data_IF_199277893259
#
_entry.id   IF_199277893259
#
_cell.length_a   1.000
_cell.length_b   1.000
_cell.length_c   1.000
_cell.angle_alpha   90.00
_cell.angle_beta   90.00
_cell.angle_gamma   90.00
#
_symmetry.space_group_name_H-M   'P 1'
#
loop_
_entity.id
_entity.type
_entity.pdbx_description
1 polymer ?
#
# COMPACT_ATOMS: atom_id res chain seq x y z
N UNK A 1 4.30 -81.54 -7.66
CA UNK A 1 2.68 -81.38 -8.11
C UNK A 1 2.58 -80.05 -8.61
N UNK A 2 1.90 -79.52 -9.43
CA UNK A 2 1.72 -77.96 -9.70
C UNK A 2 0.52 -77.70 -9.09
N UNK A 3 0.41 -76.24 -8.06
CA UNK A 3 -0.49 -75.52 -7.47
C UNK A 3 -0.86 -74.40 -8.15
N UNK A 4 -1.23 -74.08 -9.03
CA UNK A 4 -1.16 -72.34 -9.66
C UNK A 4 -1.43 -71.33 -8.83
N UNK A 5 -0.74 -70.38 -9.11
CA UNK A 5 -0.62 -68.77 -8.88
C UNK A 5 -2.31 -68.28 -9.75
N UNK A 6 -2.94 -68.03 -8.83
CA UNK A 6 -4.21 -67.60 -9.65
C UNK A 6 -3.53 -65.88 -9.81
N UNK A 7 -3.74 -65.30 -10.86
CA UNK A 7 -3.62 -64.13 -11.25
C UNK A 7 -4.97 -62.93 -11.40
N UNK A 8 -5.30 -62.71 -10.23
CA UNK A 8 -6.01 -61.58 -10.25
C UNK A 8 -6.19 -60.38 -11.67
N UNK A 9 -7.20 -60.51 -12.56
CA UNK A 9 -7.06 -59.77 -13.48
C UNK A 9 -6.93 -58.20 -13.64
N UNK A 10 -5.97 -57.49 -14.13
CA UNK A 10 -5.93 -56.22 -14.14
C UNK A 10 -7.56 -56.02 -14.52
N UNK A 11 -7.59 -54.77 -14.02
CA UNK A 11 -8.77 -53.57 -14.43
C UNK A 11 -8.63 -53.56 -15.56
N UNK A 12 -9.41 -53.96 -16.60
CA UNK A 12 -9.73 -53.94 -17.77
C UNK A 12 -10.59 -52.18 -18.90
N UNK A 13 -9.29 -51.32 -18.00
CA UNK A 13 -9.46 -50.05 -18.17
C UNK A 13 -10.66 -49.77 -19.73
N UNK A 14 -10.33 -50.75 -20.31
CA UNK A 14 -11.56 -50.40 -21.91
C UNK A 14 -12.58 -51.10 -21.77
N UNK A 15 -13.25 -51.72 -21.27
CA UNK A 15 -14.53 -51.87 -20.59
C UNK A 15 -15.02 -51.18 -19.71
N UNK A 16 -13.98 -50.27 -18.92
CA UNK A 16 -14.74 -49.53 -17.81
C UNK A 16 -14.97 -47.82 -18.47
N UNK A 17 -14.16 -47.86 -19.63
CA UNK A 17 -14.17 -46.70 -20.21
C UNK A 17 -15.23 -46.46 -21.42
N UNK A 18 -15.69 -47.92 -21.78
CA UNK A 18 -16.67 -48.68 -23.06
C UNK A 18 -18.16 -48.12 -21.91
N UNK A 19 -18.23 -48.66 -20.78
CA UNK A 19 -18.97 -48.28 -19.95
C UNK A 19 -19.90 -47.01 -19.37
N UNK A 20 -18.47 -46.22 -19.35
CA UNK A 20 -18.47 -45.00 -18.72
C UNK A 20 -19.13 -43.91 -20.40
N UNK A 21 -18.62 -44.20 -21.64
CA UNK A 21 -19.09 -43.64 -22.50
C UNK A 21 -20.40 -44.20 -22.49
N UNK A 22 -20.84 -45.10 -23.23
CA UNK A 22 -22.45 -45.38 -23.26
C UNK A 22 -23.65 -45.12 -22.05
N UNK A 23 -22.65 -44.49 -20.53
CA UNK A 23 -23.71 -44.13 -19.45
C UNK A 23 -23.85 -42.41 -19.96
N UNK A 24 -22.46 -41.87 -20.39
CA UNK A 24 -23.07 -40.56 -20.88
C UNK A 24 -23.68 -40.45 -21.96
N UNK A 25 -23.56 -41.43 -22.89
CA UNK A 25 -24.55 -41.81 -24.42
C UNK A 25 -25.91 -41.88 -23.47
N UNK A 26 -26.26 -42.53 -22.98
CA UNK A 26 -27.65 -42.63 -22.40
C UNK A 26 -28.16 -41.22 -20.92
N UNK A 27 -27.25 -40.80 -20.74
CA UNK A 27 -27.93 -39.47 -20.13
C UNK A 27 -27.80 -38.26 -21.06
N UNK A 28 -29.24 -38.11 -21.25
CA UNK A 28 -29.80 -36.84 -22.09
C UNK A 28 -29.41 -35.91 -21.71
N UNK A 29 -27.69 -35.08 -21.76
CA UNK A 29 -27.82 -33.35 -21.31
C UNK A 29 -28.21 -33.02 -21.88
N UNK A 30 -29.62 -32.03 -21.59
CA UNK A 30 -29.41 -30.89 -21.72
C UNK A 30 -28.57 -30.25 -22.19
N UNK A 31 -28.23 -29.54 -23.38
CA UNK A 31 -26.76 -28.86 -23.53
C UNK A 31 -26.83 -27.54 -22.38
N UNK A 32 -25.83 -28.19 -21.26
CA UNK A 32 -25.41 -27.12 -20.42
C UNK A 32 -24.82 -25.75 -21.02
N UNK A 33 -25.44 -25.00 -20.43
CA UNK A 33 -24.74 -23.91 -20.96
C UNK A 33 -23.40 -23.87 -20.56
N UNK A 34 -22.23 -22.67 -21.10
CA UNK A 34 -20.89 -22.81 -21.45
C UNK A 34 -20.53 -22.15 -19.85
N UNK A 35 -21.88 -21.56 -18.93
CA UNK A 35 -21.56 -21.11 -17.84
C UNK A 35 -21.41 -21.96 -16.88
N UNK A 36 -22.88 -22.84 -17.07
CA UNK A 36 -22.82 -23.72 -16.33
C UNK A 36 -22.06 -25.16 -16.18
N UNK A 37 -21.07 -25.14 -17.43
CA UNK A 37 -19.68 -25.98 -17.42
C UNK A 37 -18.47 -25.78 -16.49
N UNK A 38 -18.42 -24.52 -16.69
CA UNK A 38 -17.65 -23.75 -15.87
C UNK A 38 -17.28 -23.65 -14.01
N UNK A 39 -18.96 -23.76 -13.96
CA UNK A 39 -19.57 -23.19 -12.85
C UNK A 39 -19.33 -24.70 -12.36
N UNK A 40 -19.67 -26.26 -12.95
CA UNK A 40 -19.27 -27.54 -12.46
C UNK A 40 -18.06 -27.48 -12.27
N UNK A 41 -16.99 -27.01 -13.16
CA UNK A 41 -15.70 -27.54 -12.95
C UNK A 41 -14.58 -26.68 -11.86
N UNK A 42 -15.10 -25.49 -12.06
CA UNK A 42 -15.38 -24.81 -10.19
C UNK A 42 -15.33 -25.61 -9.07
N UNK A 43 -16.45 -26.49 -9.18
CA UNK A 43 -17.14 -26.97 -8.01
C UNK A 43 -16.20 -28.06 -7.75
N UNK A 44 -15.97 -28.95 -9.09
CA UNK A 44 -15.07 -30.54 -8.79
C UNK A 44 -13.97 -30.02 -8.23
N UNK A 45 -13.26 -28.80 -8.98
CA UNK A 45 -11.87 -28.30 -8.62
C UNK A 45 -12.05 -28.07 -7.22
N UNK A 46 -12.75 -27.44 -6.57
CA UNK A 46 -12.92 -26.52 -5.07
C UNK A 46 -12.78 -28.09 -4.17
N UNK A 47 -13.78 -29.07 -4.35
CA UNK A 47 -14.26 -30.60 -3.73
C UNK A 47 -12.42 -31.10 -3.72
N UNK A 48 -12.06 -31.25 -5.23
CA UNK A 48 -10.95 -32.04 -4.66
C UNK A 48 -9.37 -31.54 -4.45
N UNK A 49 -9.64 -30.09 -4.84
CA UNK A 49 -8.63 -29.34 -3.34
C UNK A 49 -8.54 -28.70 -2.12
N UNK A 50 -10.10 -28.69 -1.58
CA UNK A 50 -10.42 -28.82 -0.06
C UNK A 50 -9.75 -30.35 0.45
N UNK A 51 -10.15 -31.91 -0.60
CA UNK A 51 -9.39 -33.20 -0.52
C UNK A 51 -7.82 -33.37 -0.51
N UNK A 52 -6.93 -32.69 -0.71
CA UNK A 52 -6.34 -32.74 -1.59
C UNK A 52 -5.59 -31.71 0.08
N UNK A 53 -6.38 -31.17 0.65
CA UNK A 53 -5.52 -29.66 1.93
C UNK A 53 -5.80 -30.54 3.01
N UNK A 54 -6.42 -31.37 3.00
CA UNK A 54 -6.85 -32.77 4.29
C UNK A 54 -8.15 -32.57 4.61
N UNK A 55 -8.79 -31.66 3.83
CA UNK A 55 -10.44 -31.64 4.39
C UNK A 55 -10.22 -30.24 5.18
N UNK A 56 -11.69 -30.04 4.99
CA UNK A 56 -11.99 -28.46 5.90
C UNK A 56 -11.74 -29.13 7.27
N UNK A 57 -10.74 -28.98 7.77
CA UNK A 57 -10.49 -29.13 9.77
C UNK A 57 -11.46 -28.21 10.08
N UNK A 58 -12.97 -28.02 10.00
CA UNK A 58 -14.22 -27.64 10.33
C UNK A 58 -14.79 -28.64 11.71
N UNK A 59 -14.06 -28.36 12.50
CA UNK A 59 -14.87 -29.10 14.26
C UNK A 59 -14.13 -28.18 15.12
N UNK A 60 -13.30 -27.58 15.39
CA UNK A 60 -13.11 -26.85 16.68
C UNK A 60 -14.90 -25.93 16.86
N UNK A 61 -14.84 -26.46 18.06
CA UNK A 61 -16.12 -25.89 18.31
C UNK A 61 -15.97 -24.30 19.24
N UNK A 62 -14.38 -23.69 19.24
CA UNK A 62 -14.74 -22.76 19.76
C UNK A 62 -14.75 -21.63 18.90
N UNK A 63 -15.05 -21.99 17.55
CA UNK A 63 -15.58 -21.35 16.30
C UNK A 63 -16.96 -20.79 16.18
N UNK A 64 -17.83 -21.93 17.39
CA UNK A 64 -19.07 -21.17 16.86
C UNK A 64 -19.28 -19.95 18.11
N UNK A 65 -17.97 -19.58 19.12
CA UNK A 65 -18.15 -18.40 20.38
C UNK A 65 -17.12 -17.35 19.88
N UNK A 66 -15.84 -17.79 18.75
CA UNK A 66 -14.80 -17.18 18.79
C UNK A 66 -14.78 -16.95 16.87
N UNK A 67 -15.10 -16.36 16.46
CA UNK A 67 -14.76 -16.21 14.80
C UNK A 67 -13.59 -16.33 14.56
N UNK A 68 -12.48 -16.69 13.57
CA UNK A 68 -11.57 -17.04 13.38
C UNK A 68 -11.04 -15.42 12.70
N UNK A 69 -9.96 -15.00 13.67
CA UNK A 69 -9.55 -13.80 13.39
C UNK A 69 -8.02 -13.46 12.98
N UNK A 70 -6.88 -14.80 13.40
CA UNK A 70 -5.93 -15.23 12.68
C UNK A 70 -5.74 -15.99 11.70
N UNK A 71 -5.22 -15.73 10.61
CA UNK A 71 -4.97 -16.00 8.98
C UNK A 71 -3.66 -16.21 8.90
N UNK A 72 -2.98 -17.55 8.66
CA UNK A 72 -1.74 -17.68 8.75
C UNK A 72 -1.64 -17.66 7.20
N UNK A 73 0.08 -16.58 7.06
CA UNK A 73 0.06 -16.59 5.43
C UNK A 73 0.67 -17.86 5.23
N UNK A 74 0.54 -17.86 3.63
CA UNK A 74 1.26 -18.91 2.76
C UNK A 74 2.83 -18.88 3.03
N UNK A 75 3.13 -20.16 3.17
CA UNK A 75 4.76 -20.43 3.65
C UNK A 75 5.29 -20.60 2.23
N UNK A 76 6.24 -20.16 1.62
CA UNK A 76 7.15 -20.40 0.55
C UNK A 76 7.18 -21.49 -0.01
N UNK A 77 7.09 -22.48 0.27
CA UNK A 77 6.40 -23.67 -0.81
C UNK A 77 4.87 -23.53 -1.41
N UNK A 78 4.07 -23.04 -0.98
CA UNK A 78 2.95 -22.78 -0.99
C UNK A 78 2.48 -21.37 -2.27
N UNK A 79 3.26 -21.56 -3.48
CA UNK A 79 3.50 -20.62 -4.49
C UNK A 79 2.07 -20.27 -4.93
N UNK A 80 0.90 -21.10 -5.20
CA UNK A 80 -0.52 -20.78 -5.65
C UNK A 80 -1.50 -20.04 -4.53
N UNK A 81 -1.17 -20.07 -3.18
CA UNK A 81 -1.74 -19.63 -2.31
C UNK A 81 -1.33 -18.17 -2.26
N UNK A 82 0.07 -17.98 -2.58
CA UNK A 82 1.04 -16.77 -2.58
C UNK A 82 -0.02 -15.87 -3.83
N UNK A 83 0.35 -16.27 -4.80
CA UNK A 83 -0.37 -15.91 -6.14
C UNK A 83 -1.75 -15.42 -6.10
N UNK A 84 -2.43 -16.45 -5.55
CA UNK A 84 -4.15 -16.16 -5.41
C UNK A 84 -4.39 -14.95 -4.09
N UNK A 85 -3.78 -14.85 -3.24
CA UNK A 85 -3.28 -13.79 -2.51
C UNK A 85 -2.62 -12.90 -2.80
N UNK A 86 -1.97 -12.38 -3.94
CA UNK A 86 -1.59 -11.16 -4.16
C UNK A 86 -2.66 -10.58 -5.62
N UNK A 87 -3.22 -11.23 -5.99
CA UNK A 87 -4.15 -11.10 -6.98
C UNK A 87 -5.40 -10.82 -6.29
N UNK A 88 -5.75 -11.33 -5.21
CA UNK A 88 -6.89 -11.19 -4.23
C UNK A 88 -7.06 -9.74 -3.77
N UNK A 89 -5.76 -9.45 -3.48
CA UNK A 89 -5.74 -8.06 -3.13
C UNK A 89 -4.73 -6.64 -4.23
N UNK A 90 -4.45 -7.12 -5.34
CA UNK A 90 -4.93 -6.18 -6.33
C UNK A 90 -5.74 -5.82 -6.65
N UNK A 91 -6.65 -6.91 -6.98
CA UNK A 91 -8.32 -6.99 -7.54
C UNK A 91 -8.38 -6.27 -6.19
N UNK A 92 -8.35 -6.37 -4.83
CA UNK A 92 -9.30 -5.21 -3.71
C UNK A 92 -8.73 -4.14 -3.81
N UNK A 93 -7.47 -3.72 -3.66
CA UNK A 93 -6.72 -2.42 -3.97
C UNK A 93 -7.58 -1.24 -5.11
N UNK A 94 -7.59 -2.20 -6.52
CA UNK A 94 -8.00 -1.67 -7.24
C UNK A 94 -9.55 -1.15 -7.16
N UNK A 95 -10.34 -2.34 -6.69
CA UNK A 95 -11.63 -1.58 -6.49
C UNK A 95 -11.94 -0.71 -5.21
N UNK A 96 -10.93 -0.82 -4.49
CA UNK A 96 -11.11 0.95 -3.73
C UNK A 96 -10.23 1.67 -4.56
N UNK A 97 -9.43 1.80 -4.90
CA UNK A 97 -9.01 2.70 -5.70
C UNK A 97 -10.33 3.50 -6.74
N UNK A 98 -11.03 3.10 -7.41
CA UNK A 98 -12.17 3.13 -8.17
C UNK A 98 -13.11 3.72 -7.15
N UNK A 99 -13.51 3.48 -6.03
CA UNK A 99 -14.20 3.90 -4.83
C UNK A 99 -14.18 5.56 -4.51
N UNK A 100 -12.41 6.33 -5.08
CA UNK A 100 -12.02 7.24 -5.11
C UNK A 100 -12.62 8.22 -5.67
N UNK A 101 -12.67 9.67 -5.64
CA UNK A 101 -12.72 10.83 -6.37
C UNK A 101 -11.95 10.99 -7.63
N UNK A 102 -11.90 11.04 -8.51
CA UNK A 102 -11.11 11.76 -9.58
C UNK A 102 -11.24 13.06 -9.78
N UNK A 103 -10.14 13.42 -10.28
CA UNK A 103 -10.10 15.35 -10.62
C UNK A 103 -11.27 15.62 -11.24
N UNK A 104 -11.98 14.88 -12.41
CA UNK A 104 -12.89 15.74 -13.13
C UNK A 104 -14.56 15.54 -11.61
N UNK A 105 -14.45 14.88 -11.09
CA UNK A 105 -15.33 14.55 -10.01
C UNK A 105 -14.88 15.15 -8.85
N UNK A 106 -13.89 15.52 -8.66
CA UNK A 106 -13.31 16.96 -7.74
C UNK A 106 -14.05 18.36 -8.24
N UNK A 107 -13.49 18.40 -9.54
CA UNK A 107 -13.72 19.57 -10.19
C UNK A 107 -15.85 20.02 -10.56
N UNK A 108 -16.00 18.99 -11.06
CA UNK A 108 -17.67 18.92 -10.80
C UNK A 108 -18.28 19.22 -8.99
N UNK A 109 -17.65 18.77 -8.21
CA UNK A 109 -17.67 18.91 -6.62
C UNK A 109 -17.82 20.29 -6.10
N UNK A 110 -16.60 20.95 -6.69
CA UNK A 110 -16.27 22.40 -6.11
C UNK A 110 -17.14 23.29 -6.96
N UNK A 111 -17.38 22.84 -8.26
CA UNK A 111 -18.47 23.83 -8.95
C UNK A 111 -19.57 23.52 -8.30
N UNK A 112 -20.39 22.59 -8.76
CA UNK A 112 -22.01 22.32 -7.06
C UNK A 112 -21.83 23.15 -6.54
N UNK A 113 -20.76 23.03 -4.94
CA UNK A 113 -20.95 23.81 -3.82
C UNK A 113 -20.92 25.59 -3.91
N UNK A 114 -19.78 25.76 -5.11
CA UNK A 114 -19.81 27.30 -5.54
C UNK A 114 -21.15 27.63 -5.85
N UNK A 115 -22.31 26.93 -6.64
CA UNK A 115 -23.63 27.43 -7.28
C UNK A 115 -24.09 27.36 -6.04
N UNK A 116 -24.07 26.30 -5.13
CA UNK A 116 -24.95 26.61 -4.13
C UNK A 116 -24.58 27.19 -2.58
N UNK A 117 -23.74 28.53 -2.60
CA UNK A 117 -23.34 28.83 -1.82
C UNK A 117 -24.73 30.24 -1.14
N UNK A 118 -24.29 30.35 -0.08
CA UNK A 118 -25.11 31.05 0.98
C UNK A 118 -25.04 32.05 1.18
N UNK A 119 -25.32 33.27 0.82
CA UNK A 119 -25.20 34.97 1.28
C UNK A 119 -25.68 34.68 3.05
N UNK A 120 -24.74 35.46 3.58
CA UNK A 120 -24.11 36.84 3.34
C UNK A 120 -22.17 36.22 3.43
N UNK A 121 -21.31 36.71 2.81
CA UNK A 121 -20.10 36.25 2.46
C UNK A 121 -19.40 36.43 3.80
N UNK A 122 -18.37 35.69 4.35
CA UNK A 122 -17.65 36.63 5.64
C UNK A 122 -16.35 36.92 5.28
N UNK A 123 -16.13 37.85 4.66
CA UNK A 123 -14.87 38.20 4.19
C UNK A 123 -15.39 37.78 2.19
N UNK A 124 -14.28 37.12 2.15
CA UNK A 124 -14.14 36.74 0.73
C UNK A 124 -14.44 34.87 0.79
N UNK A 125 -14.97 34.56 2.21
CA UNK A 125 -15.43 33.20 2.13
C UNK A 125 -16.89 32.70 1.53
N UNK A 126 -16.85 31.77 0.79
CA UNK A 126 -18.37 31.56 0.16
C UNK A 126 -18.85 30.49 1.38
N UNK A 127 -20.01 30.95 2.24
CA UNK A 127 -20.52 29.54 2.99
C UNK A 127 -21.32 28.53 2.25
N UNK A 128 -21.80 27.76 3.06
CA UNK A 128 -22.93 27.22 2.91
C UNK A 128 -24.03 26.64 3.87
N UNK A 129 -24.92 26.48 4.17
CA UNK A 129 -26.19 25.91 5.04
C UNK A 129 -25.99 24.57 5.05
N UNK A 130 -26.80 23.93 6.11
CA UNK A 130 -26.45 22.40 5.59
C UNK A 130 -28.06 21.82 4.20
N UNK A 131 -28.66 22.75 3.95
CA UNK A 131 -29.68 22.43 2.88
C UNK A 131 -29.66 22.19 2.21
N UNK A 132 -28.97 23.30 1.79
CA UNK A 132 -27.80 23.26 0.28
C UNK A 132 -27.19 22.14 0.11
N UNK A 133 -26.48 22.09 1.40
CA UNK A 133 -25.78 20.87 1.41
C UNK A 133 -26.37 19.52 0.68
N UNK A 134 -26.95 19.87 1.62
CA UNK A 134 -28.35 18.47 1.29
C UNK A 134 -28.10 18.18 -0.71
N UNK A 135 -28.77 19.32 -1.01
CA UNK A 135 -28.75 19.25 -2.35
C UNK A 135 -27.50 19.18 -3.13
N UNK A 136 -26.48 19.85 -3.04
CA UNK A 136 -25.13 19.51 -3.64
C UNK A 136 -24.90 17.82 -3.27
N UNK A 137 -25.26 16.88 -2.54
CA UNK A 137 -25.11 15.81 -1.99
C UNK A 137 -26.35 14.62 -3.47
N UNK A 138 -27.12 15.18 -3.45
CA UNK A 138 -27.75 14.88 -4.24
C UNK A 138 -27.82 14.83 -5.65
N UNK A 139 -27.09 16.12 -6.23
CA UNK A 139 -26.71 16.25 -7.42
C UNK A 139 -24.89 15.78 -7.62
N UNK A 140 -24.59 15.59 -6.46
CA UNK A 140 -23.25 14.95 -6.49
C UNK A 140 -23.31 13.45 -6.94
N UNK A 141 -21.94 12.85 -7.28
CA UNK A 141 -21.70 11.46 -7.87
C UNK A 141 -22.19 10.92 -6.86
N UNK A 142 -22.12 9.49 -6.61
CA UNK A 142 -22.52 8.43 -5.78
C UNK A 142 -21.25 8.19 -4.93
N UNK A 143 -20.21 8.29 -5.24
CA UNK A 143 -18.64 8.07 -4.40
C UNK A 143 -18.99 9.09 -3.15
N UNK A 144 -19.67 10.73 -3.25
CA UNK A 144 -19.50 11.72 -3.26
C UNK A 144 -20.49 11.56 -1.73
N UNK A 145 -21.44 10.69 -1.69
CA UNK A 145 -22.25 10.45 -0.54
C UNK A 145 -21.21 10.70 1.06
N UNK A 146 -20.52 9.92 0.91
CA UNK A 146 -19.77 9.66 2.59
C UNK A 146 -19.08 10.89 3.18
N UNK A 147 -18.65 11.96 2.16
CA UNK A 147 -18.46 13.08 2.88
C UNK A 147 -19.53 13.88 3.67
N UNK A 148 -20.80 13.24 2.80
CA UNK A 148 -22.10 14.79 2.82
C UNK A 148 -22.91 13.91 4.56
N UNK A 149 -22.17 13.48 5.18
CA UNK A 149 -22.78 12.39 6.66
C UNK A 149 -22.98 13.94 7.45
N UNK A 150 -23.70 14.37 8.33
CA UNK A 150 -23.88 15.30 9.59
C UNK A 150 -22.90 15.61 10.31
N UNK A 151 -22.16 14.53 10.65
CA UNK A 151 -21.20 14.32 11.82
C UNK A 151 -19.93 15.04 10.55
N UNK A 152 -19.51 15.10 9.51
CA UNK A 152 -18.42 15.80 8.98
C UNK A 152 -18.69 17.31 8.82
N UNK A 153 -20.33 17.62 8.37
CA UNK A 153 -20.47 19.04 8.54
C UNK A 153 -20.48 19.29 10.24
N UNK A 154 -20.66 18.82 11.09
CA UNK A 154 -20.75 19.65 12.60
C UNK A 154 -19.44 19.64 12.63
N UNK A 155 -18.26 19.13 12.27
CA UNK A 155 -16.75 19.33 12.62
C UNK A 155 -16.09 20.76 12.27
N UNK A 156 -16.37 21.21 11.43
CA UNK A 156 -15.77 22.43 10.66
C UNK A 156 -16.89 23.84 11.17
N UNK A 157 -18.37 23.47 11.85
CA UNK A 157 -19.14 24.19 12.49
C UNK A 157 -18.61 25.17 13.94
N UNK A 158 -17.61 25.96 13.95
CA UNK A 158 -17.26 26.89 14.53
C UNK A 158 -18.23 28.44 14.48
N UNK A 159 -18.30 28.57 15.44
CA UNK A 159 -19.11 30.20 15.76
C UNK A 159 -19.66 30.91 14.47
N UNK A 160 -20.34 30.27 13.72
CA UNK A 160 -21.37 31.13 13.10
C UNK A 160 -22.88 31.01 13.41
N UNK A 161 -22.68 32.23 13.17
CA UNK A 161 -24.30 32.38 14.41
C UNK A 161 -25.50 32.42 12.89
N UNK A 162 -25.06 32.02 12.20
CA UNK A 162 -26.10 31.31 10.67
C UNK A 162 -26.43 29.47 11.05
N UNK A 163 -24.92 28.95 11.67
CA UNK A 163 -25.09 27.60 11.54
C UNK A 163 -24.26 26.98 9.79
N UNK A 164 -23.55 27.76 9.10
CA UNK A 164 -22.86 27.77 7.57
C UNK A 164 -21.14 26.87 7.80
N UNK A 165 -20.95 26.57 6.95
CA UNK A 165 -19.68 26.28 6.81
C UNK A 165 -19.09 26.63 5.55
N UNK A 166 -17.52 27.35 5.45
CA UNK A 166 -16.56 27.49 4.77
C UNK A 166 -16.59 26.51 3.84
N UNK A 167 -17.07 26.92 2.15
CA UNK A 167 -16.66 25.79 1.30
C UNK A 167 -15.61 25.51 0.92
N UNK A 168 -14.58 26.21 1.22
CA UNK A 168 -13.35 26.11 1.07
C UNK A 168 -12.92 25.18 1.72
N UNK A 169 -13.09 24.86 3.40
CA UNK A 169 -12.76 24.44 4.13
C UNK A 169 -13.17 22.78 4.20
N UNK A 170 -14.57 22.85 3.49
CA UNK A 170 -15.07 21.69 3.60
C UNK A 170 -14.38 20.91 1.73
N UNK A 171 -14.47 21.40 0.72
CA UNK A 171 -13.65 21.11 -0.15
C UNK A 171 -12.05 20.72 0.16
N UNK A 172 -11.33 21.23 1.21
CA UNK A 172 -10.43 20.73 1.51
C UNK A 172 -9.87 19.72 2.55
N UNK A 173 -11.05 19.18 2.98
CA UNK A 173 -11.70 18.09 3.69
C UNK A 173 -11.75 17.22 2.66
N UNK A 174 -12.24 17.25 1.89
CA UNK A 174 -12.66 16.10 1.25
C UNK A 174 -11.17 15.67 0.03
N UNK A 175 -10.63 16.69 -0.37
CA UNK A 175 -9.13 16.61 -0.77
C UNK A 175 -8.78 16.15 -0.37
N UNK A 176 -8.16 16.24 1.05
CA UNK A 176 -7.55 15.89 1.79
C UNK A 176 -7.43 14.50 2.24
N UNK A 177 -8.74 14.03 2.41
CA UNK A 177 -9.35 12.66 2.74
C UNK A 177 -9.33 11.65 1.42
N UNK A 178 -9.36 11.97 -0.01
CA UNK A 178 -9.56 11.58 -0.96
C UNK A 178 -8.22 11.17 -0.96
N UNK A 179 -6.56 12.35 -1.00
CA UNK A 179 -5.67 12.30 -1.40
C UNK A 179 -5.03 11.53 -0.32
N UNK A 180 -5.49 11.10 1.12
CA UNK A 180 -4.75 10.17 2.18
C UNK A 180 -5.06 8.42 2.08
N UNK A 181 -6.07 8.44 1.32
CA UNK A 181 -6.76 7.20 0.96
C UNK A 181 -6.24 6.56 -0.34
N UNK A 182 -5.63 7.44 -1.13
CA UNK A 182 -5.10 7.07 -2.28
C UNK A 182 -3.71 7.12 -1.90
N UNK A 183 -2.93 7.59 -1.34
CA UNK A 183 -1.46 7.32 -1.33
C UNK A 183 -1.18 6.32 0.11
N UNK A 184 -2.67 5.94 0.61
CA UNK A 184 -2.82 4.46 1.49
C UNK A 184 -3.02 3.13 0.68
N UNK A 185 -3.78 3.87 -0.24
CA UNK A 185 -3.63 2.23 -1.44
C UNK A 185 -2.31 2.62 -2.64
N UNK A 186 -2.09 3.16 -2.63
CA UNK A 186 -0.73 3.40 -3.23
C UNK A 186 0.77 2.56 -2.31
N UNK A 187 1.05 2.78 -1.44
CA UNK A 187 1.87 2.51 -0.10
C UNK A 187 1.46 0.67 0.16
N UNK A 188 0.09 0.67 0.14
CA UNK A 188 -0.06 -0.74 0.55
C UNK A 188 -0.16 -1.64 -1.18
N UNK A 189 0.37 -1.27 -1.90
CA UNK A 189 0.41 -2.10 -3.05
C UNK A 189 2.19 -2.89 -2.99
N UNK A 190 2.94 -1.80 -2.10
CA UNK A 190 4.33 -2.08 -2.01
C UNK A 190 4.18 -3.35 -0.79
N UNK A 191 3.59 -3.42 -0.23
CA UNK A 191 3.57 -4.38 1.09
C UNK A 191 2.61 -5.85 0.81
N UNK A 192 3.48 -6.27 -0.11
CA UNK A 192 3.50 -7.65 -0.06
C UNK A 192 2.66 -8.68 0.86
N UNK A 193 3.42 -9.10 2.17
CA UNK A 193 2.68 -9.44 3.11
C UNK A 193 1.28 -9.41 3.41
N UNK A 194 0.61 -8.05 3.11
CA UNK A 194 -0.39 -7.72 3.53
C UNK A 194 -0.96 -7.29 4.80
N UNK A 195 0.48 -6.97 5.39
CA UNK A 195 -0.04 -6.92 7.46
C UNK A 195 -0.07 -5.55 7.39
N UNK A 196 -0.01 -4.26 6.95
CA UNK A 196 -0.60 -3.36 7.42
C UNK A 196 1.21 -2.52 6.97
N UNK A 197 2.43 -3.04 7.03
CA UNK A 197 3.64 -2.51 7.61
C UNK A 197 4.50 -2.84 6.19
N UNK A 198 5.32 -1.97 5.92
CA UNK A 198 6.20 -1.87 4.80
C UNK A 198 7.87 -1.91 5.71
N UNK A 199 8.95 -3.05 4.89
CA UNK A 199 9.87 -3.38 4.88
C UNK A 199 11.30 -2.52 4.09
N UNK A 200 12.11 -2.15 4.45
CA UNK A 200 12.89 -1.40 3.65
C UNK A 200 13.26 -1.32 2.26
N UNK A 201 13.21 -2.32 1.84
CA UNK A 201 13.00 -3.04 0.37
C UNK A 201 11.55 -2.58 -0.10
N UNK A 202 10.37 -2.93 0.59
CA UNK A 202 9.20 -2.46 -0.19
C UNK A 202 9.08 -0.95 -0.08
N UNK A 203 9.72 -0.30 0.96
CA UNK A 203 9.91 1.06 0.91
C UNK A 203 10.84 2.01 -0.20
N UNK A 204 11.95 1.23 -0.63
CA UNK A 204 13.00 1.24 -1.49
C UNK A 204 12.39 1.12 -3.04
N UNK A 205 11.41 0.00 -3.22
CA UNK A 205 10.95 0.18 -4.73
C UNK A 205 9.85 1.61 -4.79
N UNK A 206 8.81 1.59 -3.86
CA UNK A 206 7.90 2.80 -3.66
C UNK A 206 9.11 4.35 -3.62
N UNK A 207 10.30 4.49 -3.38
CA UNK A 207 10.72 5.64 -3.40
C UNK A 207 10.99 5.58 -4.89
N UNK A 208 11.83 4.44 -5.43
CA UNK A 208 12.38 4.25 -6.95
C UNK A 208 11.29 4.77 -7.55
N UNK A 209 10.20 4.30 -7.85
CA UNK A 209 9.11 4.41 -8.47
C UNK A 209 8.73 5.70 -8.54
N UNK A 210 9.02 6.52 -7.37
CA UNK A 210 8.28 8.16 -7.13
C UNK A 210 9.14 9.02 -8.14
N UNK A 211 10.48 8.44 -7.71
CA UNK A 211 11.44 9.60 -8.34
C UNK A 211 11.46 10.43 -10.17
N UNK A 212 10.61 9.59 -10.72
CA UNK A 212 10.52 9.97 -11.84
C UNK A 212 9.00 11.14 -11.95
N UNK A 213 8.45 10.97 -10.90
CA UNK A 213 7.41 11.82 -11.11
C UNK A 213 7.75 13.31 -9.92
N UNK A 214 9.39 13.22 -9.40
CA UNK A 214 9.51 14.51 -8.77
C UNK A 214 10.27 15.38 -9.55
N UNK A 215 10.07 16.18 -10.17
CA UNK A 215 10.81 17.55 -11.03
C UNK A 215 11.69 17.89 -10.46
N UNK A 216 12.09 17.93 -9.08
CA UNK A 216 13.08 18.40 -8.53
C UNK A 216 14.15 17.35 -8.20
N UNK A 217 13.82 16.76 -8.78
CA UNK A 217 15.18 15.68 -8.95
C UNK A 217 15.36 14.99 -10.08
N UNK A 218 15.30 15.54 -10.98
CA UNK A 218 15.58 15.13 -12.35
C UNK A 218 17.01 15.64 -13.23
N UNK A 219 17.35 16.47 -11.75
CA UNK A 219 19.01 16.70 -11.81
C UNK A 219 20.06 15.84 -11.45
N UNK A 220 19.07 14.84 -11.05
CA UNK A 220 20.42 13.49 -10.32
C UNK A 220 20.68 12.62 -11.27
N UNK A 221 21.69 11.99 -11.59
CA UNK A 221 22.11 11.41 -12.42
C UNK A 221 21.69 9.86 -11.82
N UNK A 222 21.44 9.23 -12.86
CA UNK A 222 21.13 7.62 -12.58
C UNK A 222 21.82 7.18 -11.86
N UNK A 223 23.27 7.27 -11.48
CA UNK A 223 23.98 6.34 -10.55
C UNK A 223 24.22 6.24 -9.58
N UNK A 224 23.74 7.92 -9.10
CA UNK A 224 23.18 8.46 -7.44
C UNK A 224 21.93 8.08 -7.17
N UNK A 225 20.81 7.30 -8.35
CA UNK A 225 19.64 7.10 -7.61
C UNK A 225 19.56 5.99 -6.54
N UNK A 226 20.85 4.72 -6.09
CA UNK A 226 20.59 3.56 -5.14
C UNK A 226 21.10 4.63 -3.89
N UNK A 227 22.02 5.78 -4.00
CA UNK A 227 22.15 6.31 -3.18
C UNK A 227 21.04 7.15 -2.38
N UNK A 228 20.42 7.90 -3.55
CA UNK A 228 19.32 8.46 -2.74
C UNK A 228 17.91 8.09 -2.12
N UNK A 229 17.81 6.97 -2.77
CA UNK A 229 16.58 5.97 -1.97
C UNK A 229 16.86 5.29 -1.08
N UNK A 230 18.43 4.64 -0.80
CA UNK A 230 18.68 4.24 0.56
C UNK A 230 19.16 5.74 1.90
N UNK A 231 19.55 6.84 1.34
CA UNK A 231 19.58 8.17 1.96
C UNK A 231 17.73 7.85 2.33
N UNK A 232 16.93 8.37 1.19
CA UNK A 232 15.68 8.45 1.79
C UNK A 232 15.13 7.49 2.75
N UNK A 233 15.13 6.39 2.51
CA UNK A 233 14.37 5.26 2.92
C UNK A 233 15.30 5.33 4.46
N UNK A 234 16.66 5.00 4.37
CA UNK A 234 17.15 5.62 5.70
C UNK A 234 16.59 7.00 7.31
N UNK A 235 15.98 7.75 6.66
CA UNK A 235 15.03 8.73 7.24
C UNK A 235 14.23 8.09 7.40
N UNK A 236 12.97 7.52 6.69
CA UNK A 236 11.78 6.86 7.49
C UNK A 236 12.37 6.26 8.33
N UNK A 237 12.95 4.90 8.08
CA UNK A 237 12.88 3.97 9.78
C UNK A 237 14.04 4.85 10.55
N UNK A 238 14.89 5.82 10.57
CA UNK A 238 15.31 6.44 11.47
C UNK A 238 14.64 6.84 12.65
N UNK A 239 13.27 7.68 11.90
CA UNK A 239 12.32 7.88 12.93
C UNK A 239 11.29 7.19 13.06
N UNK A 240 10.83 6.57 12.30
CA UNK A 240 9.68 5.63 12.78
C UNK A 240 9.66 4.32 12.91
N UNK A 241 11.13 3.84 12.89
CA UNK A 241 11.33 2.30 13.78
C UNK A 241 12.16 1.98 14.92
N UNK A 242 12.26 3.34 15.55
CA UNK A 242 12.74 3.61 16.63
C UNK A 242 13.29 2.51 17.63
N UNK A 243 12.52 0.80 17.68
CA UNK A 243 12.64 -0.65 18.17
C UNK A 243 13.87 -0.85 17.01
N UNK A 244 13.81 -0.49 15.62
CA UNK A 244 14.77 -0.91 14.61
C UNK A 244 13.99 -2.69 14.66
N UNK A 245 13.17 -2.76 14.18
CA UNK A 245 12.04 -3.86 14.22
C UNK A 245 12.07 -4.46 12.63
N UNK A 246 12.80 -3.37 11.64
CA UNK A 246 12.73 -3.65 10.11
C UNK A 246 11.66 -3.52 9.61
N UNK A 247 10.59 -2.86 10.41
CA UNK A 247 9.08 -2.89 9.42
C UNK A 247 8.24 -1.39 10.14
N UNK A 248 7.68 -0.72 9.40
CA UNK A 248 6.79 0.70 9.52
C UNK A 248 5.71 0.24 9.15
N UNK A 249 4.92 0.75 10.13
CA UNK A 249 3.22 0.88 9.28
C UNK A 249 2.94 2.17 8.53
N UNK A 250 2.31 1.89 7.59
CA UNK A 250 1.53 2.61 6.27
C UNK A 250 0.72 3.63 7.24
N UNK A 251 0.33 3.25 8.39
CA UNK A 251 -0.24 4.62 9.47
C UNK A 251 0.56 5.47 9.78
N UNK A 252 1.52 4.82 10.10
CA UNK A 252 2.75 5.69 10.50
C UNK A 252 3.20 6.99 9.46
N UNK A 253 3.52 6.54 8.36
CA UNK A 253 4.07 7.06 7.13
C UNK A 253 2.87 8.16 7.10
N UNK A 254 1.51 7.54 6.68
CA UNK A 254 0.81 8.76 6.62
C UNK A 254 0.22 9.35 7.78
N UNK A 255 0.90 9.37 8.50
CA UNK A 255 0.86 10.68 9.66
C UNK A 255 2.04 11.52 9.84
N UNK A 256 3.35 10.94 9.51
CA UNK A 256 4.39 11.77 9.67
C UNK A 256 4.35 13.00 8.64
N UNK A 257 5.22 13.92 9.06
CA UNK A 257 5.74 14.93 7.99
C UNK A 257 6.35 14.62 6.91
N UNK A 258 7.29 13.64 7.05
CA UNK A 258 8.78 13.17 5.92
C UNK A 258 7.60 13.17 4.60
N UNK A 259 6.51 12.08 4.51
CA UNK A 259 5.82 11.65 3.14
C UNK A 259 5.62 13.10 2.72
N UNK A 260 5.28 14.33 3.40
CA UNK A 260 4.49 15.46 2.72
C UNK A 260 5.68 15.77 2.15
N UNK A 261 6.83 16.07 3.24
CA UNK A 261 8.40 17.25 2.58
C UNK A 261 9.06 15.81 1.58
N UNK A 262 8.80 14.81 1.18
CA UNK A 262 9.02 14.21 0.00
C UNK A 262 8.16 14.60 -1.44
N UNK A 263 6.85 14.50 -1.21
CA UNK A 263 5.63 14.94 -2.06
C UNK A 263 6.13 16.17 -2.14
N UNK A 264 6.49 17.07 -1.67
CA UNK A 264 6.79 18.75 -2.22
C UNK A 264 7.69 18.92 -3.38
N UNK A 265 8.69 17.58 -3.07
CA UNK A 265 9.41 17.86 -4.65
C UNK A 265 8.74 17.57 -6.04
N UNK A 266 7.27 17.32 -6.06
CA UNK A 266 6.43 17.16 -7.30
C UNK A 266 6.28 18.80 -7.58
N UNK A 267 6.50 20.02 -6.43
CA UNK A 267 6.58 21.49 -7.06
C UNK A 267 7.45 21.76 -7.80
N UNK A 268 7.29 22.21 -9.37
CA UNK A 268 8.14 22.80 -10.05
C UNK A 268 8.82 24.00 -9.21
N UNK A 269 8.32 24.80 -8.77
CA UNK A 269 8.57 26.38 -8.72
C UNK A 269 8.85 26.49 -7.08
N UNK A 270 9.38 24.82 -6.65
CA UNK A 270 9.67 25.19 -4.76
C UNK A 270 10.60 25.96 -4.94
N UNK A 271 10.88 26.61 -4.13
CA UNK A 271 11.78 28.04 -3.49
C UNK A 271 13.06 27.12 -2.99
N UNK A 272 13.97 28.05 -3.55
CA UNK A 272 15.32 27.20 -3.01
C UNK A 272 15.85 27.35 -1.74
N UNK A 273 15.09 28.36 -0.54
CA UNK A 273 14.81 28.07 0.72
C UNK A 273 14.11 26.83 1.19
N UNK A 274 13.20 26.45 0.50
CA UNK A 274 12.16 25.31 1.16
C UNK A 274 12.86 24.15 0.62
N UNK A 275 13.96 23.90 -0.33
CA UNK A 275 15.02 22.84 -0.95
C UNK A 275 16.37 22.61 0.23
N UNK A 276 16.52 24.20 0.45
CA UNK A 276 17.78 24.01 1.19
C UNK A 276 17.48 23.08 2.76
N UNK A 277 15.97 23.53 3.23
CA UNK A 277 15.29 23.25 4.47
C UNK A 277 14.95 21.46 4.32
N UNK A 278 14.10 21.36 2.87
CA UNK A 278 13.34 19.71 2.84
C UNK A 278 14.80 19.09 2.50
N UNK A 279 14.44 17.80 3.59
CA UNK A 279 15.71 16.76 3.91
C UNK A 279 15.73 15.84 2.69
N UNK A 280 14.84 15.68 1.66
CA UNK A 280 14.72 14.85 0.90
C UNK A 280 15.06 15.88 -0.53
N UNK A 281 15.35 16.80 -0.73
CA UNK A 281 15.77 17.81 -1.90
C UNK A 281 17.48 16.91 -2.29
N UNK A 282 17.39 17.03 -3.71
CA UNK A 282 18.69 16.79 -3.49
C UNK A 282 19.45 17.73 -3.40
N UNK A 283 19.76 18.61 -3.09
CA UNK A 283 21.02 19.24 -2.25
C UNK A 283 21.26 18.53 -1.50
N UNK A 284 20.00 18.47 -0.18
CA UNK A 284 20.27 18.09 1.15
C UNK A 284 20.54 16.45 0.74
N UNK A 285 20.39 15.44 -0.10
CA UNK A 285 20.93 13.91 -0.19
C UNK A 285 22.10 13.98 -0.60
N UNK A 286 22.82 15.20 -2.16
CA UNK A 286 24.28 15.50 -2.10
C UNK A 286 25.03 15.70 -1.51
N UNK A 287 24.62 16.92 -0.64
CA UNK A 287 25.43 17.13 0.65
C UNK A 287 25.81 15.93 1.82
N UNK A 288 24.80 14.85 2.16
CA UNK A 288 25.36 14.03 2.79
C UNK A 288 26.18 13.00 2.28
N UNK A 289 26.18 12.87 0.89
CA UNK A 289 26.63 12.28 -0.02
C UNK A 289 28.06 12.75 -0.13
N UNK A 290 28.12 13.77 -0.38
CA UNK A 290 29.92 14.35 -0.49
C UNK A 290 30.50 14.17 0.97
N UNK A 291 29.90 14.66 1.81
CA UNK A 291 30.29 14.05 3.50
C UNK A 291 30.67 12.86 3.33
N UNK A 292 29.99 11.61 3.19
CA UNK A 292 30.50 10.19 2.94
C UNK A 292 31.63 10.27 2.14
N UNK A 293 31.89 10.41 1.02
CA UNK A 293 32.76 10.32 0.09
C UNK A 293 33.68 11.43 0.27
N UNK A 294 33.61 12.35 0.75
CA UNK A 294 34.77 13.27 1.72
C UNK A 294 35.89 12.34 2.61
N UNK A 295 35.30 11.23 3.47
CA UNK A 295 35.39 10.36 4.53
C UNK A 295 36.71 9.57 3.60
N UNK A 296 35.44 8.63 3.53
CA UNK A 296 35.86 7.11 2.53
C UNK A 296 37.53 7.42 1.38
N UNK A 297 38.40 7.00 2.25
CA UNK A 297 39.79 7.73 0.85
C UNK A 297 39.91 6.74 0.27
N UNK A 298 40.00 5.47 0.79
CA UNK A 298 40.12 4.29 0.34
C UNK A 298 39.18 4.16 -1.04
N UNK A 299 37.84 4.49 -1.11
CA UNK A 299 36.62 4.03 -1.68
C UNK A 299 36.26 3.00 -2.12
N UNK A 300 36.14 2.42 -0.63
CA UNK A 300 35.92 0.71 -0.46
C UNK A 300 34.21 0.92 -0.16
N UNK A 301 33.49 1.75 -0.57
CA UNK A 301 32.31 2.32 0.04
C UNK A 301 31.92 1.86 1.56
N UNK A 302 32.72 1.97 2.41
CA UNK A 302 32.93 2.10 3.58
C UNK A 302 33.80 3.31 4.63
N UNK A 303 33.06 2.69 6.34
CA UNK A 303 33.78 4.16 6.73
C UNK A 303 34.73 3.32 7.79
N UNK A 304 36.22 3.51 8.21
CA UNK A 304 37.34 2.95 8.91
C UNK A 304 36.67 4.08 10.25
N UNK A 305 37.13 3.40 11.19
CA UNK A 305 37.04 4.36 12.44
C UNK A 305 37.78 5.76 12.45
N UNK A 306 39.39 5.46 11.62
CA UNK A 306 39.72 6.83 11.48
C UNK A 306 39.23 7.65 10.65
N UNK A 307 38.57 7.41 9.70
CA UNK A 307 37.91 7.90 8.37
C UNK A 307 36.73 8.75 8.89
N UNK A 308 35.73 7.96 10.22
CA UNK A 308 35.04 8.66 10.65
C UNK A 308 35.28 9.43 12.05
N UNK A 309 36.26 9.48 12.04
CA UNK A 309 36.91 10.29 13.43
C UNK A 309 37.12 11.61 12.62
N UNK A 310 37.24 11.93 11.54
CA UNK A 310 37.38 13.37 11.04
C UNK A 310 35.63 14.13 10.62
N UNK A 311 34.83 13.21 10.80
CA UNK A 311 33.52 13.63 10.60
C UNK A 311 32.99 14.89 11.48
N UNK A 312 32.56 16.13 11.02
CA UNK A 312 32.29 17.42 11.91
C UNK A 312 33.74 17.90 12.24
N UNK A 313 34.91 18.00 11.50
CA UNK A 313 36.27 18.37 11.53
C UNK A 313 36.88 18.03 13.08
N UNK A 314 36.11 16.70 13.46
CA UNK A 314 36.63 15.80 14.66
C UNK A 314 36.24 16.19 16.14
N UNK A 315 34.62 16.80 15.86
CA UNK A 315 33.77 16.17 17.20
C UNK A 315 33.81 15.37 17.76
N UNK A 316 34.01 14.24 16.99
CA UNK A 316 33.40 12.99 17.59
C UNK A 316 34.85 12.44 18.62
N UNK A 317 34.44 12.25 19.98
CA UNK A 317 35.43 11.15 20.78
C UNK A 317 36.06 9.82 20.64
N UNK A 318 36.71 9.85 20.29
CA UNK A 318 37.27 8.33 20.22
C UNK A 318 36.01 7.29 20.97
N UNK A 319 35.84 7.41 22.04
CA UNK A 319 34.57 6.85 22.94
C UNK A 319 33.24 6.85 22.57
N UNK A 320 33.05 7.78 21.71
CA UNK A 320 31.63 7.97 20.99
C UNK A 320 31.84 7.10 19.85
N UNK A 321 33.12 6.87 18.66
CA UNK A 321 33.01 5.82 17.89
C UNK A 321 33.32 4.66 18.57
N UNK A 322 33.92 4.45 19.29
CA UNK A 322 33.65 2.93 19.72
C UNK A 322 32.99 2.57 20.22
N UNK A 323 31.75 3.23 20.62
CA UNK A 323 30.42 2.88 21.10
C UNK A 323 29.43 2.72 19.47
N UNK A 324 29.87 3.51 18.63
CA UNK A 324 28.96 3.61 17.46
C UNK A 324 29.80 2.38 16.87
N UNK A 325 30.78 2.15 16.50
CA UNK A 325 31.11 0.59 16.04
C UNK A 325 31.12 -0.69 16.82
N UNK A 326 30.97 -0.41 18.28
CA UNK A 326 30.35 -1.36 18.62
C UNK A 326 28.16 -2.09 18.41
N UNK A 327 27.95 -0.91 18.72
CA UNK A 327 26.26 -0.99 18.66
C UNK A 327 26.07 -1.19 17.42
N UNK A 328 26.62 -0.04 16.11
CA UNK A 328 25.95 -0.76 14.73
C UNK A 328 26.95 -1.57 14.13
N UNK A 329 26.65 -2.55 14.19
CA UNK A 329 27.92 -3.82 13.21
C UNK A 329 27.12 -3.73 11.90
N UNK A 330 27.71 -2.93 11.08
CA UNK A 330 27.19 -2.99 9.39
C UNK A 330 27.59 -4.31 8.66
N UNK A 331 28.28 -4.91 9.24
CA UNK A 331 28.64 -6.47 8.89
C UNK A 331 29.27 -7.67 9.81
N UNK A 332 28.48 -8.52 9.80
CA UNK A 332 28.86 -9.85 11.25
C UNK A 332 29.57 -10.49 10.14
N UNK A 333 31.16 -10.82 10.57
CA UNK A 333 32.24 -11.40 10.28
C UNK A 333 32.05 -12.88 10.27
#
# INVERSE_FOLDING_TARGET
MAAAEAQTPAPDWKQALKSRLEAVASQKVSKATGQELKDNEMDLFTKYYIEWRGGRKKNNQSYRSIPRFYYRLPAEGEILLQKLREESRAVFLQRKSRELLDNEELQNLWFLLDKHQTPPLIGEEAMIHYENLLEVKEKAGQKCKQFFAAKIFAKPLHNDPYGRISIMQFFNYVMRKVWLHQTRIGLSLYDVAGQGYLRESDLENYILELIPTLPQLDSLEKSFYSFYVCTAVRKFFFFLDPLRTGKIKIQDILACSFLDDLLELRDEELSKESQESNWFSAPSALRVYGQYLNLDKDHNEMLSKEELSRYGTGTLTGMCLDRVFQECLTYHV
#
